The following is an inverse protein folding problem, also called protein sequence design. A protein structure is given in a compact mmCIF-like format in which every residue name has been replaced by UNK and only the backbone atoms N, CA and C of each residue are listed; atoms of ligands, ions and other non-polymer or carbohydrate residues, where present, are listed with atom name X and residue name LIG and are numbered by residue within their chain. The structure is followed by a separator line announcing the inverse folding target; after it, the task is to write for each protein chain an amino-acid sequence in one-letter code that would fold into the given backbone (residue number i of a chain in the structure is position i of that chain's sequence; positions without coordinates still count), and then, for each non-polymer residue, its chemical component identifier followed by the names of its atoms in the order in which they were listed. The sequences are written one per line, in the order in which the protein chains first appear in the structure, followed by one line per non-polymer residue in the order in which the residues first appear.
data_IF_184521784203
#
_entry.id   IF_184521784203
#
_cell.length_a   1.000
_cell.length_b   1.000
_cell.length_c   1.000
_cell.angle_alpha   90.00
_cell.angle_beta   90.00
_cell.angle_gamma   90.00
#
_symmetry.space_group_name_H-M   'P 1'
#
loop_
_entity.id
_entity.type
_entity.pdbx_description
1 polymer ?
#
# COMPACT_ATOMS: atom_id res chain seq x y z
N UNK A 1 11.53 -6.45 25.27
CA UNK A 1 11.50 -5.50 24.80
C UNK A 1 12.48 -5.24 23.74
N UNK A 2 12.54 -6.23 22.88
CA UNK A 2 13.54 -6.52 22.14
C UNK A 2 13.31 -6.85 20.79
N UNK A 3 12.33 -6.54 20.24
CA UNK A 3 11.47 -7.78 19.11
C UNK A 3 11.74 -6.91 17.69
N UNK A 4 12.60 -6.05 17.76
CA UNK A 4 12.83 -5.31 16.66
C UNK A 4 13.87 -5.68 16.68
N UNK A 5 15.14 -6.43 17.29
CA UNK A 5 16.44 -6.64 17.26
C UNK A 5 16.38 -8.31 16.69
N UNK A 6 15.08 -9.23 16.62
CA UNK A 6 14.98 -10.53 15.97
C UNK A 6 14.60 -10.02 14.20
N UNK A 7 14.31 -8.91 13.62
CA UNK A 7 14.13 -8.01 12.22
C UNK A 7 15.43 -7.68 11.90
N UNK A 8 16.08 -8.05 11.21
CA UNK A 8 17.52 -7.66 10.84
C UNK A 8 17.42 -6.27 9.94
N UNK A 9 17.67 -5.35 11.04
CA UNK A 9 17.73 -3.73 10.45
C UNK A 9 19.36 -3.61 10.50
N UNK A 10 19.38 -3.02 9.45
CA UNK A 10 20.83 -1.96 8.98
C UNK A 10 20.91 -0.84 9.94
N UNK A 11 20.20 -0.21 10.47
CA UNK A 11 19.52 1.47 11.21
C UNK A 11 18.63 1.23 12.55
N UNK A 12 19.39 1.52 13.29
CA UNK A 12 18.41 1.52 14.60
C UNK A 12 18.60 2.70 15.03
N UNK A 13 16.95 3.42 15.51
CA UNK A 13 16.52 4.86 15.98
C UNK A 13 16.86 4.67 17.69
N UNK A 14 17.12 5.57 17.96
CA UNK A 14 17.47 5.96 19.98
C UNK A 14 16.07 6.30 20.37
N UNK A 15 15.57 5.92 21.14
CA UNK A 15 13.91 6.24 22.32
C UNK A 15 14.30 7.44 22.39
N UNK A 16 15.04 8.45 21.63
CA UNK A 16 15.10 10.05 22.27
C UNK A 16 14.62 11.04 21.19
N UNK A 17 13.24 10.85 20.83
CA UNK A 17 12.37 11.44 19.93
C UNK A 17 11.87 12.79 20.90
N UNK A 18 11.45 12.97 21.99
CA UNK A 18 10.65 14.07 23.03
C UNK A 18 11.63 14.19 23.72
N UNK A 19 13.21 14.20 23.71
CA UNK A 19 14.05 14.37 24.44
C UNK A 19 13.92 16.17 24.90
N UNK A 20 13.43 16.62 26.14
CA UNK A 20 13.73 17.94 26.23
C UNK A 20 13.53 18.52 28.02
N UNK A 21 14.06 19.65 28.29
CA UNK A 21 14.16 20.10 29.64
C UNK A 21 13.17 20.08 29.88
N UNK A 22 12.42 20.91 29.74
CA UNK A 22 10.69 21.17 29.99
C UNK A 22 10.14 19.60 30.31
N UNK A 23 10.11 18.66 29.44
CA UNK A 23 9.17 17.25 29.13
C UNK A 23 9.83 16.47 30.34
N UNK A 24 11.01 16.73 30.90
CA UNK A 24 11.95 15.54 32.05
C UNK A 24 11.71 16.29 33.10
N UNK A 25 11.66 17.29 33.25
CA UNK A 25 10.78 18.80 34.35
C UNK A 25 9.25 17.72 34.64
N UNK A 26 8.56 18.13 33.85
CA UNK A 26 7.53 17.78 33.49
C UNK A 26 6.70 16.19 34.24
N UNK A 27 8.19 15.30 33.81
CA UNK A 27 7.81 13.86 34.14
C UNK A 27 7.86 13.48 35.36
N UNK A 28 6.83 12.75 36.26
CA UNK A 28 7.17 12.65 37.76
C UNK A 28 6.41 11.07 38.04
N UNK A 29 7.52 10.61 39.03
CA UNK A 29 7.66 9.01 39.15
C UNK A 29 7.41 9.03 40.75
N UNK A 30 7.67 8.01 41.19
CA UNK A 30 8.03 7.65 42.83
C UNK A 30 9.42 7.99 43.24
N UNK A 31 10.39 8.29 42.13
CA UNK A 31 12.01 8.26 41.92
C UNK A 31 12.04 10.18 42.30
N UNK A 32 11.09 10.86 41.32
CA UNK A 32 11.28 11.98 40.69
C UNK A 32 10.08 12.81 41.06
N UNK A 33 9.65 12.66 42.54
CA UNK A 33 7.86 13.45 42.39
C UNK A 33 8.28 15.04 42.11
N UNK A 34 8.96 16.00 41.99
CA UNK A 34 9.14 16.76 41.11
C UNK A 34 9.80 17.05 40.42
N UNK A 35 9.61 15.91 39.69
CA UNK A 35 10.52 16.16 37.86
C UNK A 35 11.53 15.62 38.09
N UNK A 36 11.95 15.17 36.77
CA UNK A 36 13.39 14.90 36.55
C UNK A 36 14.50 16.15 36.65
N UNK A 37 15.11 16.57 37.23
CA UNK A 37 16.27 17.98 36.93
C UNK A 37 17.22 17.67 35.73
N UNK A 38 18.04 18.69 35.31
CA UNK A 38 18.66 18.94 33.72
C UNK A 38 19.75 18.01 34.45
N UNK A 39 20.81 17.56 35.21
CA UNK A 39 21.49 17.38 35.35
C UNK A 39 21.68 15.74 34.92
N UNK A 40 20.45 15.50 35.53
CA UNK A 40 19.79 13.98 35.74
C UNK A 40 19.62 13.47 34.26
N UNK A 41 19.54 14.55 33.49
CA UNK A 41 18.79 13.88 31.83
C UNK A 41 19.99 13.17 30.92
N UNK A 42 21.53 13.72 31.38
CA UNK A 42 22.38 13.00 30.13
C UNK A 42 22.47 11.46 30.91
N UNK A 43 22.01 11.00 31.57
CA UNK A 43 22.07 9.42 32.23
C UNK A 43 21.35 8.52 31.21
N UNK A 44 19.63 9.23 31.29
CA UNK A 44 18.86 8.96 30.45
C UNK A 44 19.41 8.50 29.30
N UNK A 45 20.21 9.33 28.37
CA UNK A 45 20.46 9.92 27.13
C UNK A 45 21.38 8.60 26.83
N UNK A 46 22.05 8.62 27.89
CA UNK A 46 23.50 7.55 27.80
C UNK A 46 22.97 6.05 27.51
N UNK A 47 21.80 5.56 28.47
CA UNK A 47 20.99 4.34 28.70
C UNK A 47 20.01 4.27 27.39
N UNK A 48 19.15 5.25 26.70
CA UNK A 48 18.67 5.15 25.28
C UNK A 48 20.00 4.55 24.21
N UNK A 49 21.33 5.27 24.57
CA UNK A 49 21.77 4.68 23.06
C UNK A 49 22.46 3.19 23.67
N UNK A 50 22.78 2.99 25.04
CA UNK A 50 23.06 1.59 25.21
C UNK A 50 21.72 0.70 24.66
N UNK A 51 20.59 0.89 24.91
CA UNK A 51 19.14 0.28 24.75
C UNK A 51 19.50 -0.23 22.80
N UNK A 52 19.66 1.08 22.67
CA UNK A 52 19.84 1.10 20.70
C UNK A 52 21.00 -0.06 20.47
N UNK A 53 22.12 -0.09 20.89
CA UNK A 53 23.80 -0.49 20.64
C UNK A 53 22.96 -1.91 21.13
N UNK A 54 22.69 -2.21 22.19
CA UNK A 54 22.04 -3.74 22.33
C UNK A 54 21.35 -4.22 21.73
N UNK A 55 20.05 -3.24 21.39
CA UNK A 55 19.04 -4.22 20.39
C UNK A 55 19.33 -4.37 19.21
N UNK A 56 20.76 -4.06 18.41
CA UNK A 56 21.40 -4.53 17.42
C UNK A 56 21.19 -6.21 16.67
N UNK A 57 20.00 -6.54 16.52
CA UNK A 57 20.13 -7.94 15.71
C UNK A 57 21.04 -8.04 14.46
N UNK A 58 21.81 -7.37 14.11
CA UNK A 58 22.74 -7.62 13.00
C UNK A 58 24.05 -6.94 13.42
N UNK A 59 25.31 -8.17 13.02
CA UNK A 59 26.21 -7.63 13.07
C UNK A 59 26.85 -6.02 12.22
N UNK A 60 27.44 -5.25 12.47
CA UNK A 60 27.40 -3.71 11.11
C UNK A 60 26.46 -3.06 11.03
N UNK A 61 24.76 -3.51 12.32
CA UNK A 61 24.18 -2.92 12.25
C UNK A 61 24.43 -1.47 12.87
N UNK A 62 24.12 0.22 12.31
CA UNK A 62 24.36 1.17 12.90
C UNK A 62 23.36 1.93 13.94
N UNK A 63 23.58 2.95 14.43
CA UNK A 63 22.47 3.95 15.64
C UNK A 63 22.31 5.06 15.12
N UNK A 64 21.46 5.43 14.53
CA UNK A 64 21.29 6.64 14.71
C UNK A 64 20.32 7.47 16.01
N UNK A 65 20.72 8.87 16.01
CA UNK A 65 20.00 9.51 16.89
C UNK A 65 18.79 10.11 16.66
N UNK A 66 18.08 9.78 17.43
CA UNK A 66 16.43 10.45 16.72
C UNK A 66 16.22 11.47 17.82
N UNK A 67 15.51 12.41 17.25
CA UNK A 67 15.36 13.81 17.25
C UNK A 67 14.03 14.61 16.64
N UNK A 68 13.14 14.71 17.24
CA UNK A 68 12.09 15.00 16.67
C UNK A 68 11.72 16.34 17.07
N UNK A 69 10.66 17.08 16.23
CA UNK A 69 10.78 18.18 16.10
C UNK A 69 10.07 19.18 17.97
N UNK A 70 10.23 20.35 17.70
CA UNK A 70 9.81 21.14 19.23
C UNK A 70 8.35 20.80 19.19
N UNK A 71 7.61 21.13 18.54
CA UNK A 71 6.38 20.31 18.83
C UNK A 71 5.71 19.20 19.73
N UNK A 72 7.20 18.10 19.05
CA UNK A 72 6.61 17.00 19.67
C UNK A 72 6.99 17.17 21.25
N UNK A 73 7.72 18.13 21.94
CA UNK A 73 8.02 18.02 23.13
C UNK A 73 6.71 19.12 24.29
N UNK A 74 5.64 19.92 23.45
CA UNK A 74 4.46 20.55 23.88
C UNK A 74 3.43 19.76 24.13
N UNK A 75 2.49 20.37 25.07
CA UNK A 75 1.11 19.78 25.90
C UNK A 75 0.52 20.40 25.88
N UNK A 76 -0.53 20.11 25.00
CA UNK A 76 -1.12 18.68 23.61
C UNK A 76 0.57 18.63 22.30
N UNK A 77 1.01 17.74 22.20
CA UNK A 77 1.78 17.81 21.31
C UNK A 77 1.30 18.12 19.57
N UNK A 78 1.89 18.90 19.51
CA UNK A 78 2.32 19.76 17.92
C UNK A 78 2.86 19.52 16.71
N UNK A 79 3.55 18.73 17.10
CA UNK A 79 4.39 17.87 15.91
C UNK A 79 3.74 17.81 14.39
N UNK A 80 2.38 17.73 14.62
CA UNK A 80 1.28 17.42 12.79
C UNK A 80 0.80 19.15 12.72
N UNK A 81 0.63 19.57 13.60
CA UNK A 81 -0.01 20.71 13.14
C UNK A 81 1.00 22.43 13.20
N UNK A 82 2.47 21.78 13.47
CA UNK A 82 3.52 23.17 13.71
C UNK A 82 2.67 24.41 14.43
N UNK A 83 2.04 24.44 15.12
CA UNK A 83 1.23 25.17 15.72
C UNK A 83 2.13 25.60 17.24
N UNK A 84 3.48 26.36 17.15
CA UNK A 84 3.97 26.28 18.29
C UNK A 84 3.71 28.00 19.04
N UNK A 85 4.10 28.06 20.33
CA UNK A 85 4.02 29.01 21.22
C UNK A 85 4.97 30.34 21.17
N UNK A 86 4.46 31.43 21.79
CA UNK A 86 5.02 32.28 21.07
C UNK A 86 6.64 32.78 21.74
N UNK A 87 7.24 31.43 22.43
CA UNK A 87 8.47 31.54 22.99
C UNK A 87 9.33 30.57 21.67
N UNK A 88 8.65 30.14 21.00
CA UNK A 88 9.16 29.29 19.71
C UNK A 88 8.86 29.46 18.57
N UNK A 89 8.07 30.44 18.13
CA UNK A 89 7.38 30.87 16.84
C UNK A 89 8.43 31.83 15.19
N UNK A 90 9.56 31.61 16.05
CA UNK A 90 10.74 32.02 14.91
C UNK A 90 11.99 31.25 15.09
N UNK A 91 12.98 31.24 14.05
CA UNK A 91 14.28 30.77 13.76
C UNK A 91 15.28 30.69 14.96
N UNK A 92 15.22 31.67 15.87
CA UNK A 92 16.49 32.32 16.73
C UNK A 92 16.17 31.67 17.74
N UNK A 93 14.44 31.51 17.71
CA UNK A 93 14.44 31.01 19.18
C UNK A 93 14.06 29.46 19.17
N UNK A 94 13.73 28.95 17.75
CA UNK A 94 14.08 27.56 17.53
C UNK A 94 15.44 26.89 17.68
N UNK A 95 16.41 27.67 17.04
CA UNK A 95 18.03 27.48 17.12
C UNK A 95 18.45 27.91 18.53
N UNK A 96 18.23 28.15 19.52
CA UNK A 96 18.48 28.36 21.01
C UNK A 96 18.03 27.22 21.77
N UNK A 97 16.57 26.83 21.29
CA UNK A 97 16.11 25.44 21.74
C UNK A 97 16.62 24.43 21.32
N UNK A 98 17.04 24.25 20.16
CA UNK A 98 17.58 23.05 19.34
C UNK A 98 19.25 22.84 20.20
N UNK A 99 19.87 24.14 20.16
CA UNK A 99 20.98 23.99 20.74
C UNK A 99 21.23 24.15 22.31
N UNK A 100 20.54 24.27 23.33
CA UNK A 100 19.89 23.92 24.60
C UNK A 100 20.09 22.07 24.53
N UNK A 101 18.95 21.89 23.64
CA UNK A 101 18.66 20.19 23.76
C UNK A 101 20.09 19.46 23.39
N UNK A 102 20.86 19.65 22.43
CA UNK A 102 21.80 19.17 21.66
C UNK A 102 22.81 19.19 22.87
N UNK A 103 22.98 20.60 23.88
CA UNK A 103 23.84 20.73 24.85
C UNK A 103 23.77 19.03 25.66
N UNK A 104 22.89 18.74 26.34
CA UNK A 104 22.44 17.60 26.62
C UNK A 104 22.94 16.57 26.07
N UNK A 105 23.09 16.10 25.27
CA UNK A 105 23.46 15.27 24.13
C UNK A 105 24.83 15.10 24.43
N UNK A 106 25.47 16.14 23.64
CA UNK A 106 27.35 16.39 24.19
C UNK A 106 27.54 15.89 25.75
N UNK A 107 26.85 16.64 26.78
CA UNK A 107 27.09 16.15 28.02
C UNK A 107 27.06 14.91 28.27
N UNK A 108 26.37 13.80 27.29
CA UNK A 108 26.01 12.73 27.78
C UNK A 108 26.72 11.67 27.13
N UNK A 109 28.03 12.71 26.39
CA UNK A 109 28.69 12.14 25.17
C UNK A 109 28.95 10.99 24.27
N UNK A 110 27.54 11.29 23.97
CA UNK A 110 26.62 10.18 23.01
C UNK A 110 27.45 10.49 21.53
N UNK A 111 27.80 11.53 21.14
CA UNK A 111 27.87 11.84 19.14
C UNK A 111 29.13 10.78 19.09
N UNK A 112 29.95 10.29 19.42
CA UNK A 112 30.80 9.26 18.71
C UNK A 112 30.35 8.08 18.50
N UNK A 113 29.17 7.76 19.50
CA UNK A 113 28.74 6.12 19.58
C UNK A 113 27.57 6.05 18.37
N UNK A 114 26.73 7.24 18.13
CA UNK A 114 25.88 7.21 16.99
C UNK A 114 26.56 7.31 15.61
N UNK A 115 26.12 6.64 14.22
CA UNK A 115 26.47 7.18 13.02
C UNK A 115 25.66 7.83 12.61
N UNK A 116 24.54 8.53 12.59
CA UNK A 116 23.73 9.21 12.25
C UNK A 116 22.72 9.83 12.88
N UNK A 117 22.71 11.18 12.34
CA UNK A 117 21.56 12.19 13.27
C UNK A 117 20.33 12.34 12.40
N UNK A 118 19.46 11.85 13.02
CA UNK A 118 17.75 11.87 12.67
C UNK A 118 16.85 12.95 13.23
N UNK A 119 17.07 14.07 12.22
CA UNK A 119 15.58 14.83 12.36
C UNK A 119 14.58 14.59 12.21
N UNK A 120 13.17 14.43 12.99
CA UNK A 120 12.35 13.62 12.27
C UNK A 120 10.95 14.44 12.48
N UNK A 121 10.10 13.95 11.23
CA UNK A 121 8.66 14.93 11.79
C UNK A 121 8.30 16.21 12.01
N UNK A 122 9.40 16.98 11.21
CA UNK A 122 9.61 18.44 11.14
C UNK A 122 8.37 18.65 10.75
N UNK A 123 8.09 19.76 10.73
CA UNK A 123 6.68 20.44 10.45
C UNK A 123 6.42 21.93 9.88
N UNK A 124 7.70 22.42 9.94
CA UNK A 124 7.85 24.16 10.14
C UNK A 124 8.77 24.41 9.29
N UNK A 125 9.50 25.33 8.29
CA UNK A 125 10.31 25.62 7.48
C UNK A 125 11.55 26.42 8.56
N UNK A 126 11.02 27.55 9.58
CA UNK A 126 11.76 28.10 10.40
C UNK A 126 12.82 26.67 11.17
N UNK A 127 11.80 26.00 11.74
CA UNK A 127 12.48 24.55 12.25
C UNK A 127 13.74 24.37 11.49
N UNK A 128 13.08 23.63 10.05
CA UNK A 128 14.21 23.54 9.43
C UNK A 128 15.73 23.85 9.42
N UNK A 129 15.43 25.23 9.00
CA UNK A 129 16.64 26.18 9.21
C UNK A 129 17.38 26.10 10.41
N UNK A 130 16.75 26.16 11.79
CA UNK A 130 17.25 26.03 12.88
C UNK A 130 18.30 25.07 13.20
N UNK A 131 17.34 23.82 12.74
CA UNK A 131 17.93 22.25 12.47
C UNK A 131 19.53 22.73 12.02
N UNK A 132 19.39 22.89 10.69
CA UNK A 132 20.78 23.08 9.79
C UNK A 132 21.83 24.08 10.17
N UNK A 133 21.08 24.83 11.08
CA UNK A 133 22.08 25.57 12.11
C UNK A 133 22.95 25.28 12.96
N UNK A 134 21.93 24.56 13.85
CA UNK A 134 22.42 23.30 15.25
C UNK A 134 23.17 22.59 15.49
N UNK A 135 23.00 21.78 14.46
CA UNK A 135 23.16 20.25 14.62
C UNK A 135 25.14 20.18 13.91
N UNK A 136 25.70 21.03 13.01
CA UNK A 136 26.65 21.13 12.93
C UNK A 136 27.24 21.89 14.14
N UNK A 137 27.05 22.32 14.71
CA UNK A 137 27.95 22.90 16.02
C UNK A 137 28.62 21.89 16.93
N UNK A 138 27.22 20.57 16.86
CA UNK A 138 27.83 19.82 17.71
C UNK A 138 28.93 18.48 17.53
N UNK A 139 28.48 18.61 16.01
CA UNK A 139 28.43 16.98 15.57
C UNK A 139 28.61 16.72 13.98
N UNK A 140 29.80 16.34 12.95
CA UNK A 140 29.78 16.28 11.87
C UNK A 140 29.32 14.81 11.21
N UNK A 141 28.42 13.93 12.47
CA UNK A 141 27.98 13.08 11.38
C UNK A 141 26.64 13.34 10.45
N UNK A 142 26.41 12.36 9.94
CA UNK A 142 25.63 12.57 8.72
C UNK A 142 24.30 12.76 9.14
N UNK A 143 23.70 13.98 8.71
CA UNK A 143 22.03 14.06 9.21
C UNK A 143 20.95 13.92 8.24
N UNK A 144 19.92 13.87 8.09
CA UNK A 144 18.84 13.40 7.81
C UNK A 144 17.57 14.50 8.37
N UNK A 145 17.42 15.42 7.20
CA UNK A 145 15.79 15.67 8.01
C UNK A 145 15.01 14.91 7.45
N UNK A 146 13.77 14.56 8.10
CA UNK A 146 12.57 14.11 7.87
C UNK A 146 11.18 14.85 7.71
N UNK A 147 9.98 15.06 7.24
CA UNK A 147 9.24 15.80 7.17
C UNK A 147 8.01 14.89 7.44
N UNK A 148 7.03 15.93 7.89
CA UNK A 148 5.60 15.28 8.17
C UNK A 148 4.48 15.90 7.19
N UNK A 149 3.54 15.30 6.64
CA UNK A 149 2.59 15.95 5.67
C UNK A 149 1.22 15.44 6.35
N UNK A 150 0.69 15.79 7.26
CA UNK A 150 -0.63 15.17 7.94
C UNK A 150 -1.87 15.76 7.27
N UNK A 151 -2.08 16.49 6.56
CA UNK A 151 -3.25 17.22 6.10
C UNK A 151 -3.50 15.80 4.54
N UNK A 152 -5.00 16.18 4.25
CA UNK A 152 -5.20 14.74 3.28
C UNK A 152 -4.54 15.10 2.18
N UNK A 153 -4.14 16.81 1.48
CA UNK A 153 -3.45 17.13 0.92
C UNK A 153 -1.84 17.21 0.58
N UNK A 154 -1.28 17.45 -0.07
CA UNK A 154 0.67 17.60 0.09
C UNK A 154 0.85 18.79 0.93
N UNK A 155 -0.08 19.70 1.27
CA UNK A 155 0.28 20.52 2.14
C UNK A 155 1.13 20.62 3.91
N UNK A 156 2.10 21.30 3.65
CA UNK A 156 2.69 21.39 4.91
C UNK A 156 2.23 21.89 6.22
N UNK A 157 2.58 21.85 7.12
CA UNK A 157 1.40 22.25 8.05
C UNK A 157 1.79 23.69 8.22
N UNK A 158 2.79 24.49 8.25
CA UNK A 158 3.20 25.90 8.05
C UNK A 158 2.83 26.53 6.81
N UNK A 159 2.23 26.00 5.94
CA UNK A 159 1.59 26.40 4.85
C UNK A 159 2.28 26.48 3.29
N UNK A 160 3.67 25.80 3.65
CA UNK A 160 4.26 26.31 2.76
C UNK A 160 4.02 24.54 1.57
N UNK A 161 4.70 25.14 0.40
CA UNK A 161 5.27 23.99 -0.67
C UNK A 161 6.13 22.96 -0.36
N UNK A 162 6.19 21.63 -1.04
CA UNK A 162 7.22 20.48 -0.58
C UNK A 162 8.29 20.84 -1.39
N UNK A 163 7.98 21.94 -2.86
CA UNK A 163 9.22 22.39 -3.12
C UNK A 163 9.87 23.51 -2.53
N UNK A 164 9.71 24.35 -1.77
CA UNK A 164 9.96 24.99 -0.23
C UNK A 164 10.77 24.03 0.67
N UNK A 165 9.88 23.46 1.29
CA UNK A 165 10.87 22.66 2.12
C UNK A 165 11.50 21.80 1.45
N UNK A 166 11.84 20.75 0.50
CA UNK A 166 13.04 20.69 -0.20
C UNK A 166 14.20 21.48 -0.46
N UNK A 167 14.40 22.66 -0.75
CA UNK A 167 15.07 23.99 -1.10
C UNK A 167 15.17 24.04 0.21
N UNK A 168 14.72 24.31 1.36
CA UNK A 168 15.11 24.77 2.79
C UNK A 168 15.99 23.89 3.38
N UNK A 169 15.87 22.51 3.16
CA UNK A 169 16.26 21.59 3.65
C UNK A 169 18.40 21.13 2.91
N UNK A 170 17.57 21.65 1.65
CA UNK A 170 18.84 21.40 0.88
C UNK A 170 19.74 22.72 0.54
N UNK A 171 19.28 23.46 1.19
CA UNK A 171 19.67 25.18 0.58
C UNK A 171 21.41 24.77 1.05
N UNK A 172 22.40 25.79 0.42
CA UNK A 172 23.60 25.96 0.10
C UNK A 172 24.12 27.42 1.08
N UNK A 173 23.80 27.05 2.56
CA UNK A 173 24.15 27.89 3.14
C UNK A 173 25.70 28.33 3.87
N UNK A 174 25.94 27.22 3.41
CA UNK A 174 28.00 27.12 3.49
C UNK A 174 27.90 25.31 3.98
N UNK A 175 29.30 25.33 3.71
CA UNK A 175 30.14 23.90 3.24
C UNK A 175 29.38 22.36 4.12
N UNK A 176 29.01 22.96 5.45
CA UNK A 176 28.58 21.75 6.29
C UNK A 176 27.06 22.06 6.92
N UNK A 177 26.30 22.97 6.09
CA UNK A 177 25.02 23.34 6.43
C UNK A 177 23.98 21.93 5.61
N UNK A 178 24.44 21.25 4.34
CA UNK A 178 23.81 20.45 3.69
C UNK A 178 23.74 18.91 4.36
N UNK A 179 22.88 18.97 4.80
CA UNK A 179 22.23 16.87 5.18
C UNK A 179 22.47 16.27 4.22
N UNK A 180 22.86 14.95 4.66
CA UNK A 180 23.29 14.03 3.86
C UNK A 180 22.08 13.19 3.32
N UNK A 181 20.74 13.75 3.49
CA UNK A 181 18.95 12.92 3.39
C UNK A 181 18.21 13.39 3.47
N UNK A 182 17.28 13.44 2.87
CA UNK A 182 15.81 14.22 3.26
C UNK A 182 14.67 13.04 3.30
N UNK A 183 14.10 13.21 4.02
CA UNK A 183 12.98 12.21 4.25
C UNK A 183 11.73 12.25 4.48
N UNK A 184 10.74 11.55 4.51
CA UNK A 184 9.05 11.94 4.89
C UNK A 184 8.49 10.67 5.81
N UNK A 185 8.55 11.08 6.91
CA UNK A 185 8.15 10.15 7.74
C UNK A 185 6.63 10.52 8.74
N UNK A 186 6.30 9.33 9.38
CA UNK A 186 4.75 9.78 9.98
C UNK A 186 3.46 10.23 8.90
N UNK A 187 3.49 10.10 7.61
CA UNK A 187 2.63 10.14 6.84
C UNK A 187 1.60 9.07 6.19
N UNK A 188 0.80 9.72 5.80
CA UNK A 188 -0.18 7.91 5.33
C UNK A 188 0.44 8.09 3.97
N UNK A 189 0.57 6.36 3.64
CA UNK A 189 1.62 5.75 2.85
C UNK A 189 0.66 6.13 1.58
N UNK A 190 -0.71 5.98 1.41
CA UNK A 190 -0.91 6.67 -0.12
C UNK A 190 -0.35 7.77 -0.44
N UNK A 191 0.13 8.43 0.28
CA UNK A 191 0.58 10.29 0.13
C UNK A 191 1.92 10.25 -0.61
N UNK A 192 2.66 8.76 -0.27
CA UNK A 192 4.10 9.05 -0.49
C UNK A 192 4.32 8.74 -2.56
N UNK A 193 3.66 8.27 -2.81
CA UNK A 193 3.96 8.19 -4.28
C UNK A 193 4.25 9.75 -5.02
N UNK A 194 3.04 10.80 -4.25
CA UNK A 194 3.04 12.24 -4.98
C UNK A 194 3.81 12.35 -4.07
N UNK A 195 4.61 12.44 -2.75
CA UNK A 195 5.25 13.58 -1.95
C UNK A 195 6.58 13.16 -2.90
N UNK A 196 6.99 12.43 -3.09
CA UNK A 196 8.54 11.30 -3.54
C UNK A 196 8.67 11.85 -4.77
N UNK A 197 7.40 12.17 -5.90
CA UNK A 197 7.44 12.84 -7.05
C UNK A 197 8.28 14.32 -7.13
N UNK A 198 7.11 14.86 -6.03
CA UNK A 198 7.38 16.00 -5.77
C UNK A 198 8.65 16.79 -4.76
N UNK A 199 9.44 15.63 -4.21
CA UNK A 199 10.81 15.61 -3.84
C UNK A 199 11.67 15.68 -4.97
N UNK A 200 11.57 14.98 -5.97
CA UNK A 200 12.50 14.38 -6.78
C UNK A 200 12.50 15.52 -7.49
N UNK A 201 10.90 16.01 -8.25
CA UNK A 201 10.85 17.16 -9.24
C UNK A 201 11.76 18.78 -8.73
N UNK A 202 11.77 18.52 -6.95
CA UNK A 202 12.36 19.65 -6.44
C UNK A 202 14.30 19.45 -6.59
N UNK A 203 14.51 18.93 -6.30
CA UNK A 203 16.21 18.45 -6.56
C UNK A 203 16.24 17.92 -7.76
N UNK A 204 15.49 17.89 -8.94
CA UNK A 204 16.35 17.79 -10.00
C UNK A 204 16.28 19.73 -10.46
N UNK A 205 15.26 20.37 -10.20
CA UNK A 205 15.75 21.50 -10.52
C UNK A 205 16.76 22.03 -9.85
N UNK A 206 17.18 22.31 -8.47
CA UNK A 206 18.20 22.57 -8.19
C UNK A 206 19.41 22.04 -8.49
N UNK A 207 19.79 20.53 -9.12
CA UNK A 207 20.93 20.08 -9.72
C UNK A 207 20.70 21.01 -11.23
N UNK A 208 19.70 21.44 -11.49
CA UNK A 208 19.80 21.63 -12.78
C UNK A 208 20.15 23.16 -12.86
N UNK A 209 19.98 23.72 -11.76
CA UNK A 209 20.33 25.28 -11.35
C UNK A 209 21.55 24.98 -10.64
N UNK A 210 22.43 24.07 -10.38
CA UNK A 210 23.80 23.98 -9.68
C UNK A 210 23.77 24.63 -8.27
N UNK A 211 22.71 24.42 -7.91
CA UNK A 211 22.17 24.31 -6.68
C UNK A 211 22.66 22.96 -5.57
N UNK A 212 22.70 22.42 -6.38
CA UNK A 212 23.22 20.85 -6.14
C UNK A 212 24.32 20.11 -6.52
N UNK A 213 25.28 19.60 -5.97
CA UNK A 213 26.03 18.66 -6.95
C UNK A 213 25.44 17.29 -6.92
N UNK A 214 25.19 17.06 -6.23
CA UNK A 214 25.11 15.41 -5.85
C UNK A 214 23.29 15.28 -5.73
N UNK A 215 22.79 14.43 -6.30
CA UNK A 215 21.30 13.90 -5.44
C UNK A 215 21.69 13.24 -3.65
N UNK A 216 20.87 13.70 -3.17
CA UNK A 216 20.72 13.25 -1.64
C UNK A 216 20.14 12.13 -1.41
N UNK A 217 20.54 11.55 -0.29
CA UNK A 217 20.03 9.86 0.63
C UNK A 217 17.96 10.39 0.76
N UNK A 218 17.32 9.65 -0.07
CA UNK A 218 16.22 9.58 0.85
C UNK A 218 16.06 8.33 1.49
N UNK A 219 15.20 9.05 2.64
CA UNK A 219 14.83 8.12 4.10
C UNK A 219 13.55 8.09 4.09
N UNK A 220 12.52 6.74 4.11
CA UNK A 220 11.08 6.72 3.91
C UNK A 220 10.85 5.79 5.30
N UNK A 221 9.73 6.36 5.85
CA UNK A 221 9.30 5.13 6.81
C UNK A 221 8.09 6.09 7.41
N UNK A 222 7.16 6.02 6.69
CA UNK A 222 5.36 6.10 6.95
C UNK A 222 4.93 5.45 7.90
N UNK A 223 3.53 6.08 7.97
CA UNK A 223 3.06 5.07 9.05
C UNK A 223 2.46 4.11 8.57
N UNK A 224 2.75 2.82 9.14
CA UNK A 224 2.06 1.63 8.86
C UNK A 224 0.48 1.12 9.05
N UNK A 225 -0.21 2.46 9.66
CA UNK A 225 -1.37 1.94 9.96
C UNK A 225 -2.51 2.68 8.33
N UNK A 226 -3.09 1.57 8.07
CA UNK A 226 -4.26 1.63 7.22
C UNK A 226 -5.16 2.07 7.63
N UNK A 227 -4.84 3.16 7.80
CA UNK A 227 -5.94 4.37 7.92
C UNK A 227 -6.69 4.69 9.83
N UNK A 228 -5.80 3.94 10.47
CA UNK A 228 -6.02 4.02 11.99
C UNK A 228 -5.50 5.28 11.82
N UNK A 229 -6.04 6.02 13.39
CA UNK A 229 -5.53 7.26 13.54
C UNK A 229 -5.31 6.91 15.30
N UNK A 230 -4.33 7.08 15.89
CA UNK A 230 -3.79 6.87 17.51
C UNK A 230 -5.01 7.98 18.35
N UNK A 231 -5.64 7.20 19.16
CA UNK A 231 -6.69 8.62 19.81
C UNK A 231 -6.19 8.03 20.88
N UNK A 232 -5.47 9.07 21.71
CA UNK A 232 -4.94 9.44 22.71
C UNK A 232 -5.57 9.45 24.34
N UNK A 233 -6.70 9.51 24.05
CA UNK A 233 -7.32 9.23 25.07
C UNK A 233 -7.60 8.20 25.76
N UNK A 234 -8.16 7.12 24.33
CA UNK A 234 -8.42 5.55 24.40
C UNK A 234 -6.92 4.94 24.82
N UNK A 235 -6.18 5.48 24.53
CA UNK A 235 -4.23 4.64 23.97
C UNK A 235 -4.85 3.37 23.00
N UNK A 236 -5.78 3.85 22.04
CA UNK A 236 -6.24 2.44 20.83
C UNK A 236 -5.73 3.32 19.91
N UNK A 237 -5.35 2.60 18.23
CA UNK A 237 -5.29 3.14 17.08
C UNK A 237 -6.73 2.59 16.66
N UNK A 238 -7.61 3.60 16.60
CA UNK A 238 -8.76 3.76 15.99
C UNK A 238 -9.26 4.19 14.51
N UNK A 239 -10.26 3.43 13.76
CA UNK A 239 -10.43 4.13 12.56
C UNK A 239 -11.45 5.19 12.99
N UNK A 240 -11.09 6.06 11.92
CA UNK A 240 -12.09 7.57 12.05
C UNK A 240 -13.77 6.80 12.16
N UNK A 241 -14.78 7.54 12.84
CA UNK A 241 -15.89 7.78 12.41
C UNK A 241 -16.45 7.71 11.04
N UNK A 242 -16.65 6.47 10.02
CA UNK A 242 -16.98 6.79 8.39
C UNK A 242 -16.12 6.17 7.80
N UNK A 243 -14.57 5.77 8.40
CA UNK A 243 -13.86 5.36 7.69
C UNK A 243 -13.94 3.66 7.01
N UNK A 244 -14.76 3.49 6.17
CA UNK A 244 -15.04 2.14 5.80
C UNK A 244 -13.43 1.76 4.91
N UNK A 245 -12.83 0.18 5.30
CA UNK A 245 -11.94 -0.36 4.92
C UNK A 245 -11.76 -0.32 3.65
N UNK A 246 -11.75 0.41 2.78
CA UNK A 246 -11.20 0.48 1.06
C UNK A 246 -10.27 -0.99 1.38
N UNK A 247 -10.65 -2.04 1.12
CA UNK A 247 -9.91 -3.39 0.92
C UNK A 247 -9.10 -2.68 0.07
N UNK A 248 -7.56 -3.10 -0.27
CA UNK A 248 -6.69 -3.20 -1.16
C UNK A 248 -7.16 -4.10 -2.43
N UNK A 249 -8.94 -4.91 -1.95
CA UNK A 249 -9.32 -5.40 -3.32
C UNK A 249 -10.21 -4.85 -4.04
N UNK A 250 -10.62 -3.62 -3.31
CA UNK A 250 -11.47 -2.73 -3.64
C UNK A 250 -10.68 -1.78 -4.82
N UNK A 251 -9.67 -1.41 -4.75
CA UNK A 251 -8.82 -0.31 -5.54
C UNK A 251 -7.54 -1.52 -6.77
N UNK A 252 -7.89 -2.68 -6.41
CA UNK A 252 -7.60 -3.86 -7.06
C UNK A 252 -8.96 -4.05 -8.15
N UNK A 253 -9.89 -3.93 -8.02
CA UNK A 253 -10.98 -4.88 -8.55
C UNK A 253 -11.31 -2.98 -9.67
N UNK A 254 -11.35 -1.80 -8.80
CA UNK A 254 -11.79 -0.93 -9.68
C UNK A 254 -10.41 -0.35 -10.06
N UNK A 255 -9.58 -0.69 -9.61
CA UNK A 255 -7.87 -0.76 -11.00
C UNK A 255 -8.37 -1.41 -12.05
N UNK A 256 -8.59 -2.61 -12.21
CA UNK A 256 -9.00 -3.81 -13.34
C UNK A 256 -10.31 -3.34 -13.84
N UNK A 257 -11.58 -3.19 -13.36
CA UNK A 257 -12.05 -2.05 -13.71
C UNK A 257 -12.38 -1.00 -14.75
N UNK A 258 -11.31 -0.03 -14.10
CA UNK A 258 -11.23 1.31 -14.86
C UNK A 258 -10.21 1.05 -16.06
N UNK A 259 -9.09 -0.27 -15.53
CA UNK A 259 -8.26 -0.61 -16.71
C UNK A 259 -8.85 -0.92 -17.42
N UNK A 260 -10.01 -1.83 -17.51
CA UNK A 260 -10.83 -2.54 -18.58
C UNK A 260 -11.94 -1.55 -18.89
N UNK A 261 -11.98 -0.67 -18.39
CA UNK A 261 -13.04 0.30 -19.28
C UNK A 261 -12.41 1.25 -20.08
N UNK A 262 -11.34 1.66 -19.44
CA UNK A 262 -9.87 2.68 -19.96
C UNK A 262 -9.37 1.74 -21.62
N UNK A 263 -8.97 0.55 -21.65
CA UNK A 263 -8.51 -0.59 -22.27
C UNK A 263 -10.21 -0.72 -23.47
N UNK A 264 -11.35 -0.78 -22.68
CA UNK A 264 -12.66 -0.59 -23.64
C UNK A 264 -12.09 0.85 -24.43
N UNK A 265 -12.37 2.26 -24.00
CA UNK A 265 -12.63 3.11 -24.68
C UNK A 265 -11.55 3.38 -25.36
N UNK A 266 -10.03 2.96 -25.32
CA UNK A 266 -9.23 3.03 -26.21
C UNK A 266 -8.98 1.83 -26.89
N UNK A 267 -9.54 1.03 -27.09
CA UNK A 267 -10.01 -0.56 -27.88
C UNK A 267 -10.91 0.28 -29.02
N UNK A 268 -11.69 0.84 -28.59
CA UNK A 268 -12.79 1.43 -29.73
C UNK A 268 -12.49 1.60 -30.82
N UNK A 269 -10.84 2.03 -31.05
CA UNK A 269 -10.20 1.85 -32.50
C UNK A 269 -9.85 1.15 -33.10
N UNK A 270 -10.09 -0.39 -32.82
CA UNK A 270 -8.78 -1.42 -33.14
C UNK A 270 -9.57 -2.43 -32.86
N UNK A 271 -11.23 -2.70 -32.95
CA UNK A 271 -12.25 -3.66 -32.62
C UNK A 271 -12.03 -4.98 -32.20
N UNK A 272 -11.53 -4.89 -30.48
CA UNK A 272 -10.95 -5.73 -29.94
C UNK A 272 -12.34 -6.17 -28.81
N UNK A 273 -13.40 -5.73 -28.94
CA UNK A 273 -15.19 -6.16 -28.36
C UNK A 273 -14.60 -7.09 -28.30
N UNK A 274 -14.41 -7.80 -29.74
CA UNK A 274 -15.45 -9.27 -29.99
C UNK A 274 -14.44 -10.56 -29.49
N UNK A 275 -13.33 -9.99 -29.13
CA UNK A 275 -12.17 -10.82 -28.41
C UNK A 275 -11.91 -11.00 -27.17
N UNK A 276 -12.63 -9.47 -26.20
CA UNK A 276 -12.72 -9.62 -24.86
C UNK A 276 -14.18 -9.61 -24.21
N UNK A 277 -15.04 -9.82 -25.01
CA UNK A 277 -16.52 -10.49 -24.79
C UNK A 277 -16.54 -11.96 -24.91
N UNK A 278 -16.18 -12.88 -25.92
CA UNK A 278 -15.50 -14.16 -25.58
C UNK A 278 -14.64 -14.48 -24.47
N UNK A 279 -13.45 -13.57 -23.66
CA UNK A 279 -12.77 -14.18 -22.70
C UNK A 279 -13.33 -14.16 -21.69
N UNK A 280 -14.27 -12.91 -21.56
CA UNK A 280 -15.31 -12.86 -20.39
C UNK A 280 -16.34 -13.81 -20.64
N UNK A 281 -16.79 -14.38 -21.82
CA UNK A 281 -18.02 -15.48 -21.90
C UNK A 281 -17.32 -16.79 -21.58
N UNK A 282 -15.89 -17.20 -21.82
CA UNK A 282 -15.99 -18.48 -21.18
C UNK A 282 -15.69 -18.80 -19.73
N UNK A 283 -15.49 -17.64 -18.93
CA UNK A 283 -15.23 -17.83 -17.26
C UNK A 283 -16.77 -17.95 -17.28
N UNK A 284 -17.57 -17.86 -17.40
CA UNK A 284 -18.79 -17.58 -17.34
C UNK A 284 -19.95 -18.75 -17.55
N UNK A 285 -19.25 -19.60 -19.13
CA UNK A 285 -20.10 -20.48 -19.47
C UNK A 285 -18.92 -21.88 -18.61
N UNK A 286 -17.87 -22.03 -18.67
CA UNK A 286 -17.25 -23.30 -18.29
C UNK A 286 -17.86 -23.99 -17.49
N UNK A 287 -18.81 -23.14 -16.15
CA UNK A 287 -19.09 -23.98 -14.94
C UNK A 287 -20.64 -24.22 -15.31
N UNK A 288 -21.32 -23.29 -16.00
CA UNK A 288 -22.43 -23.80 -16.68
C UNK A 288 -22.49 -24.91 -17.51
N UNK A 289 -21.71 -25.09 -18.97
CA UNK A 289 -21.34 -26.25 -19.54
C UNK A 289 -21.18 -27.30 -18.52
N UNK A 290 -20.20 -27.29 -17.59
CA UNK A 290 -20.00 -28.78 -16.53
C UNK A 290 -21.00 -28.82 -15.65
N UNK A 291 -21.78 -27.91 -15.29
CA UNK A 291 -23.07 -28.22 -14.25
C UNK A 291 -24.06 -29.07 -15.17
N UNK A 292 -24.24 -28.59 -16.97
CA UNK A 292 -25.01 -28.73 -17.88
C UNK A 292 -24.29 -30.88 -18.21
N UNK A 293 -23.42 -30.99 -17.86
CA UNK A 293 -22.73 -32.41 -18.27
C UNK A 293 -23.01 -33.26 -17.20
N UNK A 294 -22.64 -32.70 -15.82
CA UNK A 294 -22.47 -33.27 -14.94
C UNK A 294 -23.51 -33.98 -14.74
N UNK A 295 -23.19 -35.38 -13.81
CA UNK A 295 -24.46 -36.19 -12.63
C UNK A 295 -24.69 -35.51 -11.78
N UNK A 296 -25.82 -34.65 -11.49
CA UNK A 296 -25.98 -34.25 -9.93
C UNK A 296 -25.74 -34.62 -8.65
N UNK A 297 -25.09 -36.06 -8.17
CA UNK A 297 -24.40 -36.29 -7.31
C UNK A 297 -22.60 -35.82 -7.54
N UNK A 298 -22.35 -35.85 -8.54
CA UNK A 298 -21.07 -35.61 -9.09
C UNK A 298 -20.59 -33.59 -9.20
N UNK A 299 -21.74 -33.36 -9.67
CA UNK A 299 -21.97 -31.84 -10.26
C UNK A 299 -20.88 -30.79 -9.27
N UNK A 300 -20.67 -31.00 -7.58
CA UNK A 300 -20.66 -30.45 -6.78
C UNK A 300 -18.49 -30.40 -7.03
N UNK A 301 -18.20 -31.72 -7.03
CA UNK A 301 -16.97 -32.16 -7.27
C UNK A 301 -16.41 -31.67 -8.84
N UNK A 302 -16.81 -31.35 -9.34
CA UNK A 302 -16.90 -31.42 -10.80
C UNK A 302 -16.46 -29.73 -10.82
N UNK A 303 -17.60 -28.98 -10.14
CA UNK A 303 -17.33 -27.53 -10.20
C UNK A 303 -16.38 -26.91 -9.06
N UNK A 304 -16.23 -28.00 -8.07
CA UNK A 304 -14.83 -27.17 -7.36
C UNK A 304 -13.82 -27.93 -8.24
N UNK A 305 -13.65 -28.73 -8.83
CA UNK A 305 -12.26 -28.98 -9.51
C UNK A 305 -11.94 -27.90 -10.58
N UNK A 306 -12.87 -27.46 -10.98
CA UNK A 306 -12.96 -26.09 -11.82
C UNK A 306 -12.30 -25.05 -10.54
N UNK A 307 -13.49 -24.78 -10.10
CA UNK A 307 -12.81 -23.56 -8.89
C UNK A 307 -11.48 -23.81 -8.34
N UNK A 308 -10.56 -25.02 -8.48
CA UNK A 308 -9.44 -25.29 -8.26
C UNK A 308 -8.44 -24.89 -9.01
N UNK A 309 -8.69 -25.06 -10.62
CA UNK A 309 -8.50 -24.87 -11.57
C UNK A 309 -8.50 -23.07 -11.54
N UNK A 310 -9.46 -22.51 -11.59
CA UNK A 310 -9.31 -21.09 -11.86
C UNK A 310 -8.45 -20.49 -10.88
N UNK A 311 -8.20 -20.67 -9.54
CA UNK A 311 -7.53 -20.33 -8.36
C UNK A 311 -6.02 -20.48 -9.03
N UNK A 312 -5.58 -22.18 -9.05
CA UNK A 312 -3.90 -22.21 -9.79
C UNK A 312 -3.95 -21.42 -10.64
N UNK A 313 -4.22 -20.69 -12.58
CA UNK A 313 -4.28 -19.96 -12.96
C UNK A 313 -4.19 -18.93 -12.36
N UNK A 314 -5.11 -18.11 -11.71
CA UNK A 314 -4.91 -17.11 -11.22
C UNK A 314 -3.42 -17.10 -10.80
N UNK A 315 -3.37 -17.83 -9.75
CA UNK A 315 -2.00 -18.44 -9.11
C UNK A 315 -0.94 -17.82 -9.72
N UNK A 316 -0.31 -18.86 -11.19
CA UNK A 316 0.52 -18.96 -11.93
C UNK A 316 0.76 -17.71 -12.41
N UNK A 317 -0.37 -16.80 -13.30
CA UNK A 317 -0.32 -15.56 -13.83
C UNK A 317 0.28 -14.56 -12.61
N UNK A 318 0.07 -14.69 -11.62
CA UNK A 318 0.79 -13.49 -10.78
C UNK A 318 2.45 -13.87 -10.54
N UNK A 319 3.02 -15.18 -10.37
CA UNK A 319 4.08 -15.70 -10.18
C UNK A 319 4.94 -15.10 -11.64
N UNK A 320 4.02 -15.30 -12.98
CA UNK A 320 4.95 -15.30 -14.58
C UNK A 320 4.39 -13.50 -14.17
N UNK A 321 3.97 -12.68 -13.82
CA UNK A 321 3.72 -11.10 -13.32
C UNK A 321 5.03 -10.23 -12.52
N UNK A 322 5.01 -11.41 -11.28
CA UNK A 322 6.36 -11.24 -10.46
C UNK A 322 7.67 -10.88 -11.35
N UNK A 323 7.76 -12.44 -11.90
CA UNK A 323 8.81 -12.49 -12.92
C UNK A 323 9.14 -11.60 -13.96
N UNK A 324 8.29 -11.48 -14.26
CA UNK A 324 8.31 -10.35 -15.51
C UNK A 324 8.85 -8.55 -14.76
N UNK A 325 8.41 -8.46 -13.20
CA UNK A 325 8.60 -7.51 -13.13
C UNK A 325 10.38 -7.28 -12.77
N UNK A 326 10.77 -8.27 -12.61
CA UNK A 326 12.64 -8.43 -12.65
C UNK A 326 12.70 -8.11 -14.09
N UNK A 327 12.46 -8.14 -15.07
CA UNK A 327 12.89 -7.74 -16.65
C UNK A 327 13.41 -6.24 -16.48
N UNK A 328 14.49 -6.05 -17.19
CA UNK A 328 14.51 -4.62 -17.55
C UNK A 328 13.37 -3.50 -18.31
N UNK A 329 12.91 -2.47 -17.54
CA UNK A 329 12.24 -1.58 -17.67
C UNK A 329 12.14 -1.72 -20.04
N UNK A 330 11.05 -1.94 -19.95
CA UNK A 330 10.66 -1.85 -21.64
C UNK A 330 9.50 -2.59 -22.04
N UNK A 331 9.26 -2.97 -23.57
CA UNK A 331 8.69 -3.72 -24.03
C UNK A 331 8.22 -5.63 -23.70
N UNK A 332 9.34 -6.08 -23.71
CA UNK A 332 9.24 -7.27 -22.35
C UNK A 332 8.80 -7.77 -21.81
N UNK A 333 8.37 -6.58 -20.52
CA UNK A 333 7.93 -6.49 -19.22
C UNK A 333 6.13 -6.58 -19.47
N UNK A 334 5.78 -6.37 -20.42
CA UNK A 334 4.24 -6.33 -20.22
C UNK A 334 4.15 -7.25 -21.74
N UNK A 335 4.90 -7.38 -23.07
CA UNK A 335 4.45 -8.35 -23.56
C UNK A 335 4.78 -10.20 -23.88
N UNK A 336 5.82 -10.60 -22.35
CA UNK A 336 6.04 -11.75 -22.28
C UNK A 336 5.25 -12.55 -21.74
N UNK A 337 4.17 -11.82 -20.57
CA UNK A 337 3.22 -11.98 -19.56
C UNK A 337 2.04 -12.69 -20.58
N UNK A 338 1.91 -11.81 -21.63
CA UNK A 338 0.67 -11.92 -22.52
C UNK A 338 1.00 -12.45 -23.65
N UNK A 339 2.69 -12.88 -24.11
CA UNK A 339 2.66 -13.67 -24.97
C UNK A 339 2.56 -15.35 -24.61
N UNK A 340 3.05 -15.83 -23.57
CA UNK A 340 2.89 -16.84 -22.31
C UNK A 340 1.64 -17.60 -22.54
N UNK A 341 0.45 -16.59 -22.63
CA UNK A 341 -0.89 -17.18 -22.14
C UNK A 341 -1.61 -17.68 -23.93
N UNK A 342 -1.10 -17.33 -24.66
CA UNK A 342 -0.65 -17.91 -26.49
C UNK A 342 -1.14 -19.37 -26.37
N UNK A 343 -0.53 -20.18 -26.17
CA UNK A 343 0.26 -21.47 -25.96
C UNK A 343 -1.47 -22.05 -25.25
N UNK A 344 -1.60 -21.73 -24.24
CA UNK A 344 -2.68 -22.20 -23.40
C UNK A 344 -3.90 -21.96 -23.83
N UNK A 345 -4.10 -20.53 -25.05
CA UNK A 345 -5.62 -20.32 -25.60
C UNK A 345 -5.37 -21.64 -26.67
N UNK A 346 -4.53 -21.83 -27.44
CA UNK A 346 -4.12 -22.81 -28.24
C UNK A 346 -4.87 -24.22 -28.41
N UNK A 347 -4.51 -24.58 -27.27
CA UNK A 347 -4.24 -25.52 -26.50
C UNK A 347 -6.38 -25.83 -25.96
N UNK A 348 -6.75 -25.16 -25.71
CA UNK A 348 -8.10 -24.62 -25.26
C UNK A 348 -8.75 -24.48 -26.33
N UNK A 349 -8.45 -24.13 -27.59
CA UNK A 349 -9.74 -24.03 -28.42
C UNK A 349 -9.41 -25.45 -29.04
N UNK A 350 -8.43 -25.82 -29.46
CA UNK A 350 -8.06 -27.57 -30.01
C UNK A 350 -8.88 -28.08 -29.29
N UNK A 351 -8.58 -28.02 -28.01
CA UNK A 351 -9.26 -29.24 -27.09
C UNK A 351 -11.04 -28.70 -27.26
N UNK A 352 -11.37 -27.45 -27.28
CA UNK A 352 -12.92 -27.68 -27.56
C UNK A 352 -13.28 -27.79 -28.99
N UNK A 353 -12.55 -27.52 -29.97
CA UNK A 353 -12.95 -27.78 -31.04
C UNK A 353 -13.16 -29.49 -32.19
N UNK A 354 -12.12 -30.53 -31.19
CA UNK A 354 -12.17 -31.56 -31.35
C UNK A 354 -12.84 -32.32 -30.63
N UNK A 355 -13.05 -32.44 -29.41
CA UNK A 355 -13.06 -33.39 -28.38
C UNK A 355 -14.49 -33.07 -27.39
N UNK A 356 -14.68 -31.88 -27.12
CA UNK A 356 -16.07 -31.32 -26.84
C UNK A 356 -17.51 -31.45 -27.40
N UNK A 357 -18.18 -32.48 -26.99
CA UNK A 357 -19.49 -32.22 -27.39
C UNK A 357 -20.33 -30.80 -27.31
N UNK A 358 -22.03 -30.93 -28.30
CA UNK A 358 -22.55 -29.78 -28.73
C UNK A 358 -23.34 -29.88 -26.91
N UNK A 359 -23.21 -28.76 -26.27
CA UNK A 359 -24.73 -28.28 -25.18
C UNK A 359 -26.09 -28.91 -25.36
N UNK A 360 -26.87 -29.64 -25.42
CA UNK A 360 -28.24 -30.07 -25.19
C UNK A 360 -28.88 -28.73 -24.95
N UNK A 361 -29.16 -28.56 -24.17
CA UNK A 361 -29.29 -26.95 -23.31
C UNK A 361 -29.63 -25.68 -24.65
N UNK A 362 -28.52 -25.76 -25.63
CA UNK A 362 -28.22 -24.77 -27.03
C UNK A 362 -28.70 -25.49 -27.86
N UNK A 363 -29.21 -26.76 -27.82
CA UNK A 363 -29.79 -27.25 -29.07
C UNK A 363 -31.01 -27.42 -28.82
N UNK A 364 -31.44 -27.66 -27.45
CA UNK A 364 -32.92 -27.48 -27.22
C UNK A 364 -33.74 -25.98 -27.62
N UNK A 365 -32.97 -24.93 -26.94
CA UNK A 365 -32.83 -23.76 -27.10
C UNK A 365 -33.09 -23.44 -28.90
N UNK A 366 -32.45 -23.84 -29.68
CA UNK A 366 -32.62 -23.67 -31.02
C UNK A 366 -33.33 -24.66 -31.75
N UNK A 367 -34.63 -25.41 -31.16
CA UNK A 367 -35.70 -26.49 -31.61
C UNK A 367 -35.14 -27.85 -31.89
N UNK A 368 -33.54 -28.01 -31.85
CA UNK A 368 -33.31 -29.02 -32.34
C UNK A 368 -33.19 -30.41 -31.40
N UNK A 369 -34.45 -30.78 -30.87
CA UNK A 369 -35.08 -31.44 -29.53
C UNK A 369 -34.02 -33.26 -30.05
N UNK A 370 -34.02 -33.75 -31.37
CA UNK A 370 -33.67 -35.03 -31.62
C UNK A 370 -32.37 -35.19 -31.52
N UNK A 371 -31.15 -34.33 -32.11
CA UNK A 371 -30.29 -33.82 -31.90
C UNK A 371 -29.59 -33.69 -30.57
N UNK A 372 -30.01 -33.08 -29.98
CA UNK A 372 -29.96 -32.48 -28.12
C UNK A 372 -30.04 -33.91 -27.74
N UNK A 373 -30.89 -34.91 -27.41
CA UNK A 373 -31.16 -36.48 -27.17
C UNK A 373 -29.85 -36.90 -27.46
N UNK A 374 -29.75 -36.87 -28.71
CA UNK A 374 -28.20 -37.75 -29.64
C UNK A 374 -27.66 -37.44 -28.72
N UNK A 375 -26.90 -36.19 -28.23
CA UNK A 375 -25.90 -35.60 -27.70
C UNK A 375 -25.57 -35.86 -26.34
N UNK A 376 -27.14 -35.60 -25.55
CA UNK A 376 -27.43 -36.39 -24.35
C UNK A 376 -27.28 -37.46 -23.85
N UNK A 377 -27.52 -38.64 -24.78
CA UNK A 377 -27.38 -39.62 -24.59
C UNK A 377 -25.68 -40.50 -24.60
N UNK A 378 -25.10 -39.83 -25.17
CA UNK A 378 -23.51 -39.66 -25.60
C UNK A 378 -22.86 -39.61 -23.98
N UNK A 379 -23.60 -38.05 -23.93
CA UNK A 379 -22.84 -37.80 -22.73
C UNK A 379 -23.10 -38.36 -21.36
N UNK A 380 -24.41 -38.96 -21.16
CA UNK A 380 -24.54 -40.07 -20.05
C UNK A 380 -25.04 -41.18 -20.54
N UNK A 381 -23.52 -41.84 -20.60
CA UNK A 381 -23.71 -43.04 -20.76
C UNK A 381 -23.49 -44.50 -19.33
N UNK A 382 -23.36 -43.44 -18.29
CA UNK A 382 -23.92 -44.16 -16.92
C UNK A 382 -25.30 -44.87 -16.30
N UNK A 383 -26.39 -44.12 -17.47
CA UNK A 383 -27.91 -44.15 -17.37
C UNK A 383 -28.34 -45.48 -18.22
N UNK A 384 -29.36 -46.47 -17.62
CA UNK A 384 -30.05 -47.50 -18.74
C UNK A 384 -31.42 -46.31 -19.81
N UNK A 385 -31.44 -47.21 -20.54
CA UNK A 385 -32.31 -46.46 -21.92
C UNK A 385 -33.69 -45.81 -21.40
N UNK A 386 -34.33 -46.66 -20.16
CA UNK A 386 -35.38 -46.05 -19.94
C UNK A 386 -35.05 -44.60 -18.89
N UNK A 387 -33.81 -44.50 -18.24
CA UNK A 387 -33.71 -43.58 -17.04
C UNK A 387 -33.16 -41.80 -17.76
N UNK A 388 -32.18 -42.46 -18.85
CA UNK A 388 -31.95 -41.53 -19.70
C UNK A 388 -33.01 -40.77 -20.14
N UNK A 389 -34.12 -41.47 -20.71
CA UNK A 389 -35.50 -40.92 -21.41
C UNK A 389 -35.90 -39.99 -20.35
N UNK A 390 -36.30 -40.13 -19.41
CA UNK A 390 -37.16 -39.66 -18.11
C UNK A 390 -36.03 -37.99 -17.77
N UNK A 391 -34.83 -38.72 -17.58
CA UNK A 391 -34.33 -37.23 -17.42
C UNK A 391 -33.78 -36.06 -18.54
N UNK A 392 -34.14 -36.53 -19.64
CA UNK A 392 -33.60 -35.83 -20.45
C UNK A 392 -35.39 -34.84 -20.79
N UNK A 393 -36.32 -35.91 -20.71
CA UNK A 393 -37.74 -35.24 -20.50
C UNK A 393 -37.81 -33.82 -19.39
N UNK A 394 -37.53 -34.30 -18.15
CA UNK A 394 -37.06 -33.86 -16.90
C UNK A 394 -36.52 -32.47 -18.16
N UNK A 395 -35.52 -32.24 -17.71
CA UNK A 395 -34.09 -31.32 -18.49
C UNK A 395 -34.73 -30.19 -19.63
N UNK A 396 -35.66 -31.09 -20.54
CA UNK A 396 -36.31 -30.04 -21.30
C UNK A 396 -37.31 -29.19 -20.96
N UNK A 397 -38.56 -29.98 -20.10
CA UNK A 397 -39.44 -29.22 -19.76
C UNK A 397 -38.89 -28.27 -18.29
N UNK A 398 -37.61 -28.15 -17.69
CA UNK A 398 -37.46 -26.81 -17.13
C UNK A 398 -36.58 -25.87 -18.36
N UNK A 399 -36.19 -26.24 -18.92
CA UNK A 399 -35.41 -25.26 -20.48
C UNK A 399 -36.72 -24.27 -20.83
N UNK A 400 -37.97 -25.22 -21.56
CA UNK A 400 -38.92 -24.89 -22.06
C UNK A 400 -39.59 -23.60 -21.37
N UNK A 401 -39.81 -23.78 -19.95
CA UNK A 401 -40.15 -23.06 -18.56
C UNK A 401 -39.26 -21.65 -18.47
N UNK A 402 -37.97 -22.05 -18.25
CA UNK A 402 -37.10 -20.96 -18.31
C UNK A 402 -37.03 -19.94 -19.96
N UNK A 403 -37.29 -20.93 -20.81
CA UNK A 403 -37.24 -19.65 -21.97
C UNK A 403 -39.06 -18.80 -21.89
N UNK A 404 -39.86 -19.33 -21.49
CA UNK A 404 -41.08 -18.90 -21.18
C UNK A 404 -40.91 -17.59 -20.43
N UNK A 405 -39.74 -17.58 -19.14
CA UNK A 405 -39.69 -16.66 -18.50
C UNK A 405 -38.45 -16.17 -18.81
N UNK A 406 -38.18 -15.60 -19.63
CA UNK A 406 -36.68 -14.95 -19.72
C UNK A 406 -36.83 -13.79 -19.88
N UNK A 407 -35.98 -13.40 -18.62
CA UNK A 407 -36.19 -11.52 -18.03
C UNK A 407 -35.11 -10.99 -19.41
N UNK A 408 -35.90 -10.17 -20.22
CA UNK A 408 -35.34 -9.61 -21.17
C UNK A 408 -34.45 -8.31 -20.82
N UNK A 409 -34.47 -7.65 -19.84
CA UNK A 409 -33.80 -6.40 -19.69
C UNK A 409 -33.39 -6.29 -18.40
N UNK A 410 -32.41 -5.79 -17.66
CA UNK A 410 -31.47 -5.10 -16.88
C UNK A 410 -32.13 -4.58 -15.51
N UNK A 411 -33.57 -4.21 -16.44
CA UNK A 411 -34.57 -2.83 -15.73
C UNK A 411 -35.26 -3.60 -15.07
N UNK A 412 -35.91 -5.05 -15.71
CA UNK A 412 -36.56 -6.14 -15.16
C UNK A 412 -36.00 -6.95 -13.83
N UNK A 413 -34.91 -6.86 -13.98
CA UNK A 413 -33.91 -7.77 -12.72
C UNK A 413 -34.41 -7.07 -11.54
N UNK A 414 -33.72 -5.81 -11.81
CA UNK A 414 -33.75 -4.40 -10.35
C UNK A 414 -34.95 -4.16 -10.16
N UNK A 415 -36.30 -5.03 -11.22
CA UNK A 415 -37.53 -4.03 -10.39
C UNK A 415 -38.34 -5.58 -9.71
N UNK A 416 -37.70 -7.16 -10.33
CA UNK A 416 -38.47 -7.91 -9.65
C UNK A 416 -37.30 -8.50 -8.22
N UNK A 417 -36.58 -8.28 -8.08
CA UNK A 417 -35.45 -8.34 -7.27
C UNK A 417 -35.36 -6.98 -6.28
N UNK A 418 -35.88 -6.01 -6.25
CA UNK A 418 -35.63 -4.73 -5.20
C UNK A 418 -35.29 -5.29 -4.21
N UNK A 419 -36.68 -6.13 -3.59
CA UNK A 419 -36.68 -6.01 -2.17
C UNK A 419 -35.40 -7.35 -1.78
N UNK A 420 -34.19 -7.63 -2.25
CA UNK A 420 -33.31 -8.23 -2.03
C UNK A 420 -32.14 -7.98 -1.77
N UNK A 421 -31.88 -6.70 -2.57
CA UNK A 421 -30.71 -6.30 -2.67
C UNK A 421 -30.55 -4.50 -1.27
N UNK A 422 -32.18 -4.09 -1.49
CA UNK A 422 -32.17 -3.58 -0.11
C UNK A 422 -32.74 -3.96 1.32
N UNK A 423 -32.55 -4.67 1.28
CA UNK A 423 -32.30 -4.95 2.94
C UNK A 423 -30.98 -5.94 3.33
#
# INVERSE_FOLDING_TARGET
MVDFGEVPVDVIETATYQVSIHGFAATKTVQWPDGIDRASIPSFLANAVDIAERARGKPGAQVALSLGPYGSTMVPGQEYSGAYDEDHDDEEKLLRWWAERLSLFAEAQVWERVAYVACETIPRLDEIKAVRRAIPAFTSKPLWISCVFPAEGDGFPDGSSVRQVVRTILAQDGPRAQPWGIGINCTKLHKLQNLVAKYEEAVIEMIQEKALASWPALVLYPDGTNGEVYNTTTQRWELPAGYEKNSVVAVYIAGETLGALAQTAVADKLGRVRFMMQSRGLVATVPIYLSEISAPSQRGLIGGISGCGISFGTMMSNWVGMACGYAPYGPVQWRLPLGLQVPWGVVLFIGLATFMPNSPRQLIRHGKVDQARQEFTKIRRDLKSHEVHNEFVLMRSQIEFEMEREIKSVKEIFLLFRHRVLA
#
